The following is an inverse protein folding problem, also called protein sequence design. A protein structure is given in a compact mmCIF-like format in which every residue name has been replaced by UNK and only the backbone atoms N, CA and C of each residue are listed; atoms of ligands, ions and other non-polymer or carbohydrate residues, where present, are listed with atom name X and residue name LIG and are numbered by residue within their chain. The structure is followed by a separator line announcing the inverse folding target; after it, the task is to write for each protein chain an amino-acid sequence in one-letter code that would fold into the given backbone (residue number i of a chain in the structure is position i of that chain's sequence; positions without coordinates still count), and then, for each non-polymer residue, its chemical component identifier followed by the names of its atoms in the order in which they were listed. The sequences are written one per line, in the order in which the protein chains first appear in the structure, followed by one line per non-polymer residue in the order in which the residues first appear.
data_IF_230444901779
#
_entry.id   IF_230444901779
#
_cell.length_a   1.000
_cell.length_b   1.000
_cell.length_c   1.000
_cell.angle_alpha   90.00
_cell.angle_beta   90.00
_cell.angle_gamma   90.00
#
_symmetry.space_group_name_H-M   'P 1'
#
loop_
_entity.id
_entity.type
_entity.pdbx_description
1 polymer ?
#
# COMPACT_ATOMS: atom_id res chain seq x y z
N UNK A 1 -1.84 9.02 -14.08
CA UNK A 1 -0.69 7.47 -13.65
C UNK A 1 -0.77 6.75 -14.87
N UNK A 2 0.09 6.45 -15.43
CA UNK A 2 0.05 5.07 -16.67
C UNK A 2 -0.73 3.61 -16.20
N UNK A 3 -0.40 2.95 -15.07
CA UNK A 3 -1.08 1.73 -14.92
C UNK A 3 -2.29 1.74 -14.00
N UNK A 4 -2.88 2.82 -13.31
CA UNK A 4 -3.94 2.89 -12.39
C UNK A 4 -4.86 3.81 -13.34
N UNK A 5 -6.36 3.67 -13.25
CA UNK A 5 -7.30 4.83 -13.54
C UNK A 5 -7.79 5.67 -12.34
N UNK A 6 -7.83 6.42 -12.46
CA UNK A 6 -8.03 7.67 -10.99
C UNK A 6 -9.73 7.78 -11.02
N UNK A 7 -10.20 8.12 -12.16
CA UNK A 7 -11.83 8.31 -13.01
C UNK A 7 -12.67 7.20 -13.21
N UNK A 8 -12.13 5.72 -12.98
CA UNK A 8 -12.88 5.27 -13.20
C UNK A 8 -14.39 4.89 -13.12
N UNK A 9 -15.23 4.37 -13.96
CA UNK A 9 -16.56 3.76 -13.40
C UNK A 9 -17.42 2.63 -13.18
N UNK A 10 -17.44 2.42 -12.04
CA UNK A 10 -18.01 1.19 -11.47
C UNK A 10 -19.61 0.92 -11.59
N UNK A 11 -20.20 0.70 -12.13
CA UNK A 11 -21.91 0.95 -12.48
C UNK A 11 -22.36 2.58 -12.45
N UNK A 12 -22.80 3.13 -11.60
CA UNK A 12 -23.46 4.04 -11.34
C UNK A 12 -22.53 5.26 -10.49
N UNK A 13 -21.31 4.90 -10.13
CA UNK A 13 -20.15 5.42 -9.15
C UNK A 13 -19.30 5.99 -10.36
N UNK A 14 -18.44 7.07 -10.48
CA UNK A 14 -18.14 7.90 -10.62
C UNK A 14 -16.50 8.03 -9.89
N UNK A 15 -15.32 7.82 -10.38
CA UNK A 15 -14.22 8.04 -9.24
C UNK A 15 -13.16 6.90 -8.81
N UNK A 16 -14.04 5.80 -8.98
CA UNK A 16 -13.54 5.05 -9.06
C UNK A 16 -11.93 4.14 -9.39
N UNK A 17 -10.77 4.25 -8.31
CA UNK A 17 -9.69 3.56 -8.59
C UNK A 17 -9.92 1.93 -9.09
N UNK A 18 -9.18 1.80 -10.70
CA UNK A 18 -9.42 0.98 -11.55
C UNK A 18 -7.82 0.02 -11.33
N UNK A 19 -7.48 -0.72 -11.22
CA UNK A 19 -6.06 -1.40 -11.38
C UNK A 19 -6.17 -2.57 -12.52
N UNK A 20 -6.99 -2.68 -13.35
CA UNK A 20 -6.87 -3.67 -14.40
C UNK A 20 -5.79 -3.64 -15.40
N UNK A 21 -4.99 -2.02 -15.48
CA UNK A 21 -4.14 -1.95 -16.17
C UNK A 21 -2.69 -2.53 -15.58
N UNK A 22 -2.53 -1.95 -14.26
CA UNK A 22 -1.77 -2.68 -13.51
C UNK A 22 -1.67 -4.18 -13.74
N UNK A 23 -2.84 -4.66 -13.17
CA UNK A 23 -3.01 -6.37 -12.69
C UNK A 23 -2.98 -7.33 -14.21
N UNK A 24 -3.15 -6.23 -15.19
CA UNK A 24 -2.92 -7.04 -16.93
C UNK A 24 -1.27 -6.70 -16.78
N UNK A 25 -0.36 -5.79 -16.55
CA UNK A 25 1.10 -5.87 -16.87
C UNK A 25 1.65 -6.45 -15.71
N UNK A 26 1.49 -7.30 -14.47
CA UNK A 26 1.89 -7.92 -13.63
C UNK A 26 2.60 -8.76 -13.56
N UNK A 27 2.26 -9.46 -14.52
CA UNK A 27 2.16 -10.56 -15.18
C UNK A 27 3.97 -10.57 -15.53
N UNK A 28 4.36 -9.62 -16.45
CA UNK A 28 5.67 -8.93 -17.30
C UNK A 28 6.84 -8.94 -16.20
N UNK A 29 6.06 -8.41 -14.97
CA UNK A 29 7.36 -7.55 -14.11
C UNK A 29 7.51 -8.52 -12.97
N UNK A 30 6.53 -9.31 -12.49
CA UNK A 30 6.54 -10.31 -11.00
C UNK A 30 7.45 -11.01 -10.84
N UNK A 31 8.61 -11.77 -12.39
CA UNK A 31 10.17 -12.36 -12.40
C UNK A 31 10.95 -11.22 -11.52
N UNK A 32 10.64 -10.46 -11.43
CA UNK A 32 11.62 -9.11 -11.05
C UNK A 32 11.57 -8.76 -9.38
N UNK A 33 9.85 -9.08 -9.06
CA UNK A 33 10.09 -9.06 -7.57
C UNK A 33 10.66 -9.41 -6.99
N UNK A 34 11.49 -8.88 -5.56
CA UNK A 34 11.66 -9.65 -4.10
C UNK A 34 10.72 -10.66 -4.04
N UNK A 35 10.39 -11.98 -3.73
CA UNK A 35 9.74 -12.85 -3.15
C UNK A 35 8.47 -12.36 -2.40
N UNK A 36 8.88 -11.76 -1.23
CA UNK A 36 7.60 -11.07 -0.17
C UNK A 36 6.72 -9.93 -1.38
N UNK A 37 7.17 -9.21 -1.99
CA UNK A 37 6.76 -8.24 -2.72
C UNK A 37 5.75 -9.00 -3.29
N UNK A 38 6.49 -9.78 -4.94
CA UNK A 38 5.73 -10.78 -5.61
C UNK A 38 4.60 -11.60 -4.68
N UNK A 39 4.54 -12.01 -4.10
CA UNK A 39 3.82 -12.61 -3.84
C UNK A 39 2.51 -12.00 -2.17
N UNK A 40 2.80 -10.76 -2.48
CA UNK A 40 2.02 -9.93 -2.11
C UNK A 40 1.53 -9.36 -3.37
N UNK A 41 2.40 -8.49 -4.02
CA UNK A 41 1.67 -8.03 -5.41
C UNK A 41 0.60 -8.97 -6.64
N UNK A 42 1.15 -9.88 -6.93
CA UNK A 42 0.00 -11.19 -7.28
C UNK A 42 -1.11 -11.56 -6.67
N UNK A 43 -1.16 -11.29 -5.31
CA UNK A 43 -2.62 -11.81 -4.58
C UNK A 43 -3.68 -10.55 -4.88
N UNK A 44 -4.66 -11.16 -5.56
CA UNK A 44 -5.82 -9.74 -6.58
C UNK A 44 -6.52 -9.67 -5.33
N UNK A 45 -6.97 -10.25 -4.35
CA UNK A 45 -7.64 -9.61 -2.95
C UNK A 45 -7.43 -8.44 -2.56
N UNK A 46 -6.07 -7.93 -2.44
CA UNK A 46 -5.95 -6.61 -1.86
C UNK A 46 -6.12 -5.32 -3.15
N UNK A 47 -6.78 -5.82 -4.05
CA UNK A 47 -7.00 -4.78 -5.53
C UNK A 47 -8.92 -4.72 -5.18
N UNK A 48 -9.37 -5.66 -4.52
CA UNK A 48 -10.93 -5.80 -4.54
C UNK A 48 -11.11 -5.20 -2.86
N UNK A 49 -11.84 -3.80 -3.72
CA UNK A 49 -12.43 -3.44 -2.09
C UNK A 49 -13.24 -3.64 -1.65
N UNK A 50 -13.49 -5.25 -1.43
CA UNK A 50 -14.98 -5.94 -0.93
C UNK A 50 -14.05 -7.18 0.02
N UNK A 51 -12.66 -6.88 -0.69
CA UNK A 51 -11.92 -8.29 0.07
C UNK A 51 -11.29 -7.69 1.69
N UNK A 52 -11.16 -8.63 2.43
CA UNK A 52 -10.82 -7.99 4.19
C UNK A 52 -9.59 -7.58 4.16
N UNK A 53 -8.43 -8.14 2.23
CA UNK A 53 -7.22 -8.14 2.66
C UNK A 53 -6.77 -6.56 1.65
N UNK A 54 -7.94 -5.81 1.55
CA UNK A 54 -7.62 -4.51 0.82
C UNK A 54 -6.91 -4.13 1.66
N UNK A 55 -6.42 -3.17 0.58
CA UNK A 55 -5.06 -1.74 1.27
C UNK A 55 -5.92 -0.31 1.38
N UNK A 56 -6.82 -0.42 0.43
CA UNK A 56 -8.00 0.82 1.30
C UNK A 56 -8.27 1.31 2.25
N UNK A 57 -8.01 1.74 3.37
CA UNK A 57 -8.83 2.28 4.39
C UNK A 57 -7.66 1.57 5.73
N UNK A 58 -6.62 1.13 5.12
CA UNK A 58 -5.21 0.99 6.17
C UNK A 58 -4.25 2.66 6.70
N UNK A 59 -4.19 2.38 7.72
CA UNK A 59 -3.65 3.94 8.38
C UNK A 59 -2.26 3.44 8.67
N UNK A 60 -1.59 4.55 8.49
CA UNK A 60 -0.13 4.37 8.37
C UNK A 60 0.41 4.92 10.02
N UNK A 61 0.53 3.71 10.84
CA UNK A 61 0.78 4.25 12.11
C UNK A 61 2.43 4.04 12.75
N UNK A 62 3.57 3.58 11.98
CA UNK A 62 4.71 4.28 12.58
C UNK A 62 5.75 3.58 11.13
N UNK A 63 6.73 4.57 11.15
CA UNK A 63 7.99 4.39 10.32
C UNK A 63 8.83 4.52 11.47
N UNK A 64 9.76 2.74 11.00
CA UNK A 64 11.01 2.78 11.98
C UNK A 64 12.24 2.85 11.11
N UNK A 65 13.37 3.09 11.49
CA UNK A 65 14.38 3.25 10.50
C UNK A 65 15.42 4.18 10.95
N UNK A 66 15.90 4.18 12.25
CA UNK A 66 17.12 5.01 12.47
C UNK A 66 18.52 4.81 12.03
N UNK A 67 18.73 5.03 10.82
CA UNK A 67 20.43 4.99 10.50
C UNK A 67 21.00 3.92 10.09
N UNK A 68 19.84 3.16 9.78
CA UNK A 68 20.67 1.87 8.79
C UNK A 68 19.79 1.38 7.25
N UNK A 69 19.95 0.11 6.89
CA UNK A 69 20.01 -0.12 5.54
C UNK A 69 18.53 -0.90 5.65
N UNK A 70 17.81 -0.79 7.04
CA UNK A 70 16.45 -1.20 6.72
C UNK A 70 15.20 -0.33 7.13
N UNK A 71 14.48 -0.16 6.57
CA UNK A 71 13.02 0.45 6.96
C UNK A 71 12.01 -0.27 7.15
N UNK A 72 11.35 0.05 8.12
CA UNK A 72 10.13 -0.35 8.04
C UNK A 72 8.81 0.39 8.43
N UNK A 73 7.38 0.27 7.61
CA UNK A 73 6.10 0.70 7.10
C UNK A 73 5.24 0.05 7.66
N UNK A 74 4.44 0.28 9.14
CA UNK A 74 3.48 0.01 9.55
C UNK A 74 2.26 0.41 9.45
N UNK A 75 1.44 -0.10 8.85
CA UNK A 75 -0.02 0.63 8.45
C UNK A 75 -0.85 -0.71 9.34
N UNK A 76 -1.57 0.28 10.17
CA UNK A 76 -2.94 -0.20 11.24
C UNK A 76 -4.44 -0.69 10.35
N UNK A 77 -4.78 -1.82 10.29
CA UNK A 77 -5.86 -2.46 10.23
C UNK A 77 -7.53 -1.46 10.52
N UNK A 78 -8.18 -1.20 9.94
CA UNK A 78 -9.32 -1.14 10.89
C UNK A 78 -10.19 -2.24 10.63
N UNK A 79 -10.74 -2.29 12.47
CA UNK A 79 -10.94 -3.66 12.65
C UNK A 79 -12.87 -4.09 12.38
N UNK A 80 -13.29 -3.03 11.36
CA UNK A 80 -14.52 -3.51 10.80
C UNK A 80 -14.52 -3.78 9.25
N UNK A 81 -13.12 -4.00 8.66
CA UNK A 81 -13.47 -4.23 7.61
C UNK A 81 -11.81 -5.87 7.02
N UNK A 82 -11.03 -5.36 7.85
CA UNK A 82 -9.45 -5.45 7.89
C UNK A 82 -9.21 -6.76 9.30
N UNK A 83 -8.67 -7.56 9.02
CA UNK A 83 -8.05 -8.44 10.25
C UNK A 83 -6.42 -8.49 10.86
N UNK A 84 -5.91 -7.96 9.86
CA UNK A 84 -4.52 -7.59 9.63
C UNK A 84 -4.05 -6.26 9.42
N UNK A 85 -3.20 -5.90 10.59
CA UNK A 85 -2.17 -4.87 9.48
C UNK A 85 -1.15 -5.27 8.55
N UNK A 86 -0.60 -4.52 8.03
CA UNK A 86 0.61 -4.36 7.02
C UNK A 86 1.65 -3.72 7.20
N UNK A 87 2.99 -4.80 7.27
CA UNK A 87 4.15 -4.35 7.33
C UNK A 87 4.91 -4.58 6.39
N UNK A 88 5.55 -3.61 5.81
CA UNK A 88 6.52 -3.17 4.37
C UNK A 88 7.75 -3.25 5.32
N UNK A 89 8.89 -4.17 4.57
CA UNK A 89 10.56 -4.07 5.06
C UNK A 89 11.05 -3.67 3.91
N UNK A 90 11.61 -2.59 4.01
CA UNK A 90 12.90 -2.07 2.81
C UNK A 90 14.17 -2.59 3.63
N UNK A 91 15.16 -3.28 2.37
CA UNK A 91 15.96 -3.14 2.64
C UNK A 91 17.28 -2.66 1.55
N UNK A 92 18.25 -1.97 1.84
CA UNK A 92 19.38 -1.14 0.93
C UNK A 92 19.08 -0.22 1.00
N UNK A 93 18.36 0.81 1.78
CA UNK A 93 17.51 2.38 2.01
C UNK A 93 18.88 2.88 2.07
N UNK A 94 19.19 3.96 1.16
CA UNK A 94 20.42 4.45 1.47
C UNK A 94 19.59 5.98 1.41
N UNK A 95 18.59 6.25 2.40
CA UNK A 95 17.67 7.50 2.70
C UNK A 95 16.50 7.56 2.30
N UNK A 96 15.63 7.80 3.44
CA UNK A 96 14.18 8.58 3.12
C UNK A 96 13.43 9.51 3.25
N UNK A 97 11.93 10.12 3.39
CA UNK A 97 12.05 11.03 3.69
C UNK A 97 10.52 10.95 4.03
N UNK A 98 9.61 11.03 5.01
CA UNK A 98 8.74 11.70 5.69
C UNK A 98 8.21 12.96 5.51
N UNK A 99 7.43 13.10 4.58
CA UNK A 99 6.57 14.63 4.64
C UNK A 99 4.86 14.41 5.21
N UNK A 100 4.98 14.88 6.54
CA UNK A 100 3.93 15.39 7.38
C UNK A 100 2.84 16.20 6.20
N UNK A 101 1.76 15.82 5.71
CA UNK A 101 0.91 16.48 4.93
C UNK A 101 -0.20 16.95 6.24
N UNK A 102 0.17 18.39 6.79
CA UNK A 102 -0.93 18.99 7.63
C UNK A 102 -2.17 18.60 7.20
N UNK A 103 -2.57 17.59 7.79
CA UNK A 103 -3.59 17.14 8.06
C UNK A 103 -3.97 17.14 9.99
N UNK A 104 -4.76 17.99 10.67
CA UNK A 104 -5.38 18.03 11.52
C UNK A 104 -5.98 17.09 12.31
N UNK A 105 -5.12 15.98 12.02
CA UNK A 105 -5.51 14.95 12.55
C UNK A 105 -4.03 13.82 13.07
N UNK A 106 -3.62 15.02 14.02
CA UNK A 106 -1.82 14.71 14.62
C UNK A 106 -2.14 12.65 14.63
N UNK A 107 -1.02 12.12 13.86
CA UNK A 107 -0.13 10.94 14.38
C UNK A 107 1.26 11.34 15.17
N UNK A 108 1.37 11.63 16.22
CA UNK A 108 2.58 11.58 16.90
C UNK A 108 3.55 10.64 16.22
N UNK A 109 4.45 10.60 15.94
CA UNK A 109 5.32 9.40 15.03
C UNK A 109 6.56 9.88 16.32
N UNK A 110 6.16 8.61 17.17
CA UNK A 110 7.37 8.80 18.65
C UNK A 110 9.07 8.51 17.92
N UNK A 111 9.63 9.13 18.61
CA UNK A 111 11.12 9.30 18.27
C UNK A 111 11.77 8.10 18.95
#
# INVERSE_FOLDING_TARGET
MEYVNLDAQVGDVSGALDPARYLSHLPSISGDLPPGARAFATDADHYDFRSRRCVKDLTLRAVRGAGGEEVEVEFQHNCWKHDQDLLIRYAGVSGFIVDPVDDERGTELGA
#
